data_IF_965761921131
#
_entry.id   IF_965761921131
#
_cell.length_a   1.000
_cell.length_b   1.000
_cell.length_c   1.000
_cell.angle_alpha   90.00
_cell.angle_beta   90.00
_cell.angle_gamma   90.00
#
_symmetry.space_group_name_H-M   'P 1'
#
loop_
_entity.id
_entity.type
_entity.pdbx_description
1 polymer ?
#
# COMPACT_ATOMS: atom_id res chain seq x y z
N UNK A 1 -25.96 -27.60 -0.73
CA UNK A 1 -26.11 -27.01 -1.62
C UNK A 1 -26.92 -25.62 -1.07
N UNK A 2 -25.51 -24.95 -1.14
CA UNK A 2 -26.51 -23.79 -0.33
C UNK A 2 -27.07 -22.31 -0.97
N UNK A 3 -28.29 -22.26 -0.67
CA UNK A 3 -29.44 -21.36 -0.88
C UNK A 3 -28.71 -20.53 -0.93
N UNK A 4 -27.96 -19.91 -2.24
CA UNK A 4 -27.80 -18.22 -2.53
C UNK A 4 -28.65 -17.63 -2.35
N UNK A 5 -28.63 -16.42 -1.43
CA UNK A 5 -29.57 -15.86 -1.48
C UNK A 5 -29.60 -14.69 -2.31
N UNK A 6 -30.99 -14.31 -2.89
CA UNK A 6 -30.93 -13.43 -3.82
C UNK A 6 -31.10 -12.23 -3.33
N UNK A 7 -30.17 -11.46 -3.93
CA UNK A 7 -29.78 -10.34 -3.54
C UNK A 7 -30.00 -9.45 -5.02
N UNK A 8 -31.12 -8.22 -4.51
CA UNK A 8 -31.41 -7.42 -5.58
C UNK A 8 -30.81 -6.14 -5.43
N UNK A 9 -30.86 -5.60 -6.68
CA UNK A 9 -30.13 -4.00 -6.52
C UNK A 9 -31.72 -3.08 -6.67
N UNK A 10 -32.20 -2.19 -5.76
CA UNK A 10 -33.15 -1.83 -5.48
C UNK A 10 -33.35 -0.17 -6.02
N UNK A 11 -32.24 0.71 -6.16
CA UNK A 11 -31.16 1.97 -6.49
C UNK A 11 -29.78 1.81 -7.06
N UNK A 12 -29.58 2.59 -7.57
CA UNK A 12 -29.02 3.07 -8.27
C UNK A 12 -29.00 5.02 -8.19
N UNK A 13 -27.79 5.54 -7.40
CA UNK A 13 -27.78 6.95 -7.04
C UNK A 13 -26.58 7.24 -8.08
N UNK A 14 -27.12 7.99 -9.24
CA UNK A 14 -26.02 8.78 -9.62
C UNK A 14 -26.50 10.01 -10.28
N UNK A 15 -25.50 10.93 -10.51
CA UNK A 15 -26.02 12.59 -10.99
C UNK A 15 -26.64 12.24 -12.52
N UNK A 16 -25.39 11.81 -13.52
CA UNK A 16 -25.75 11.42 -15.15
C UNK A 16 -26.87 10.70 -14.89
N UNK A 17 -27.33 10.77 -16.30
CA UNK A 17 -28.20 9.92 -16.92
C UNK A 17 -27.96 9.01 -18.07
N UNK A 18 -28.51 7.85 -17.48
CA UNK A 18 -27.73 6.28 -18.60
C UNK A 18 -29.40 6.04 -19.47
N UNK A 19 -29.70 6.38 -20.65
CA UNK A 19 -30.41 6.49 -21.33
C UNK A 19 -30.06 5.03 -22.29
N UNK A 20 -31.40 4.39 -21.97
CA UNK A 20 -30.84 2.51 -22.85
C UNK A 20 -30.07 1.72 -21.79
N UNK A 21 -29.64 2.06 -20.69
CA UNK A 21 -29.20 1.40 -19.91
C UNK A 21 -30.25 0.40 -19.39
N UNK A 22 -30.02 -1.09 -18.96
CA UNK A 22 -30.56 -2.19 -18.80
C UNK A 22 -31.31 -1.73 -16.90
N UNK A 23 -30.61 -1.02 -16.26
CA UNK A 23 -31.00 -1.19 -15.03
C UNK A 23 -31.04 0.89 -15.18
N UNK A 24 -31.97 1.15 -16.34
CA UNK A 24 -32.07 3.01 -16.48
C UNK A 24 -33.26 3.32 -15.52
N UNK A 25 -34.56 2.25 -15.08
CA UNK A 25 -35.77 2.27 -14.00
C UNK A 25 -34.81 2.53 -12.59
N UNK A 26 -34.18 1.91 -11.89
CA UNK A 26 -33.17 2.00 -10.94
C UNK A 26 -32.63 3.27 -10.58
N UNK A 27 -32.05 3.71 -11.65
CA UNK A 27 -31.33 5.02 -11.18
C UNK A 27 -32.15 6.14 -10.42
N UNK A 28 -31.30 6.87 -9.20
CA UNK A 28 -31.90 8.05 -8.62
C UNK A 28 -31.07 9.04 -8.16
N UNK A 29 -31.14 10.27 -8.32
CA UNK A 29 -30.77 11.45 -8.13
C UNK A 29 -30.69 11.71 -6.69
N UNK A 30 -31.39 11.55 -5.73
CA UNK A 30 -31.72 12.14 -4.37
C UNK A 30 -31.09 10.61 -3.38
N UNK A 31 -29.62 11.18 -2.85
CA UNK A 31 -29.57 10.02 -1.85
C UNK A 31 -30.61 9.43 -0.36
N UNK A 32 -31.43 10.85 -0.25
CA UNK A 32 -32.60 10.38 1.03
C UNK A 32 -33.67 9.46 0.84
N UNK A 33 -33.67 8.71 -0.68
CA UNK A 33 -34.67 8.24 -1.27
C UNK A 33 -34.00 6.57 -0.44
N UNK A 34 -32.50 6.34 -0.94
CA UNK A 34 -31.66 5.03 -0.26
C UNK A 34 -31.71 5.45 1.69
N UNK A 35 -31.81 6.16 1.84
CA UNK A 35 -31.63 7.07 3.31
C UNK A 35 -32.44 5.84 4.53
N UNK A 36 -34.08 6.77 3.73
CA UNK A 36 -35.07 6.81 4.06
C UNK A 36 -35.73 5.31 3.87
N UNK A 37 -35.14 4.33 2.91
CA UNK A 37 -36.11 3.19 2.73
C UNK A 37 -35.42 2.12 3.87
N UNK A 38 -36.41 1.48 4.38
CA UNK A 38 -36.17 0.47 5.64
C UNK A 38 -35.87 -1.14 4.46
N UNK A 39 -36.46 -1.14 3.48
CA UNK A 39 -35.82 -2.36 2.60
C UNK A 39 -34.93 -2.52 1.92
N UNK A 40 -33.94 -1.64 1.88
CA UNK A 40 -32.45 -1.05 1.40
C UNK A 40 -31.65 -1.54 2.67
N UNK A 41 -31.01 -2.68 2.84
CA UNK A 41 -30.29 -3.30 4.11
C UNK A 41 -28.53 -3.16 4.02
N UNK A 42 -28.26 -2.88 2.81
CA UNK A 42 -27.06 -2.95 2.42
C UNK A 42 -26.58 -1.70 1.35
N UNK A 43 -25.49 -1.02 1.65
CA UNK A 43 -25.51 0.27 0.47
C UNK A 43 -24.04 -0.17 0.03
N UNK A 44 -23.29 0.04 -1.09
CA UNK A 44 -22.16 -0.17 -1.71
C UNK A 44 -21.80 1.17 -2.09
N UNK A 45 -20.75 2.28 -1.86
CA UNK A 45 -20.13 3.49 -2.10
C UNK A 45 -18.76 2.69 -3.04
N UNK A 46 -18.87 3.66 -4.15
CA UNK A 46 -17.95 3.28 -5.00
C UNK A 46 -17.82 4.58 -5.80
N UNK A 47 -17.95 5.98 -5.19
CA UNK A 47 -17.36 7.16 -5.78
C UNK A 47 -16.12 7.73 -5.84
N UNK A 48 -15.34 7.34 -4.68
CA UNK A 48 -13.91 7.95 -3.80
C UNK A 48 -13.58 9.29 -3.70
N UNK A 49 -12.78 9.52 -3.00
CA UNK A 49 -12.81 10.50 -2.54
C UNK A 49 -13.47 10.46 -1.35
N UNK A 50 -13.09 11.67 -0.24
CA UNK A 50 -13.41 11.74 0.99
C UNK A 50 -15.38 12.08 1.23
N UNK A 51 -15.38 13.80 0.25
CA UNK A 51 -16.58 14.03 0.41
C UNK A 51 -17.11 13.92 -1.18
N UNK A 52 -18.23 13.59 -1.08
CA UNK A 52 -19.75 13.29 -0.16
C UNK A 52 -19.62 11.92 0.17
N UNK A 53 -18.70 11.05 0.23
CA UNK A 53 -18.87 10.20 0.25
C UNK A 53 -18.89 9.50 1.78
N UNK A 54 -17.96 10.37 2.60
CA UNK A 54 -18.21 10.56 4.06
C UNK A 54 -19.19 10.64 4.84
N UNK A 55 -19.91 11.64 4.43
CA UNK A 55 -21.31 12.35 5.13
C UNK A 55 -22.60 10.78 4.54
N UNK A 56 -22.29 10.51 3.35
CA UNK A 56 -22.96 9.57 2.78
C UNK A 56 -23.27 7.85 3.61
N UNK A 57 -22.00 7.59 3.55
CA UNK A 57 -21.74 6.63 4.56
C UNK A 57 -21.88 6.24 6.06
N UNK A 58 -22.19 7.79 6.79
CA UNK A 58 -21.97 8.10 7.90
C UNK A 58 -23.39 8.17 8.67
N UNK A 59 -23.81 8.46 7.07
CA UNK A 59 -25.40 8.77 7.51
C UNK A 59 -26.11 7.30 7.67
N UNK A 60 -26.00 6.38 6.39
CA UNK A 60 -26.27 5.08 6.39
C UNK A 60 -26.06 4.45 7.37
N UNK A 61 -24.87 4.45 7.80
CA UNK A 61 -24.35 3.36 9.04
C UNK A 61 -25.19 3.95 10.18
N UNK A 62 -25.39 5.00 10.61
CA UNK A 62 -26.59 5.72 11.61
C UNK A 62 -27.38 5.67 11.52
N UNK A 63 -27.72 5.11 10.15
CA UNK A 63 -29.75 4.86 10.10
C UNK A 63 -30.08 3.11 9.90
N UNK A 64 -28.80 2.44 10.67
CA UNK A 64 -28.63 0.86 11.06
C UNK A 64 -28.63 0.04 9.10
N UNK A 65 -28.14 0.71 8.29
CA UNK A 65 -28.02 -0.17 7.26
C UNK A 65 -26.00 -0.22 7.15
N UNK A 66 -26.16 -1.83 6.61
CA UNK A 66 -24.51 -1.91 6.04
C UNK A 66 -24.17 -1.26 5.14
N UNK A 67 -22.84 -0.93 5.25
CA UNK A 67 -21.80 -0.28 3.83
C UNK A 67 -20.55 -1.40 3.59
N UNK A 68 -20.36 -1.41 2.57
CA UNK A 68 -19.51 -1.71 1.72
C UNK A 68 -18.70 -0.72 0.77
N UNK A 69 -17.15 -0.66 0.89
CA UNK A 69 -17.20 0.53 -0.40
C UNK A 69 -15.73 -0.31 -0.32
N UNK A 70 -15.01 0.48 -1.72
CA UNK A 70 -13.94 0.09 -2.14
C UNK A 70 -13.24 1.60 -1.93
N UNK A 71 -13.29 2.07 -1.32
CA UNK A 71 -12.77 3.96 -0.94
C UNK A 71 -11.58 3.43 -0.12
N UNK A 72 -10.86 3.76 -0.46
CA UNK A 72 -9.25 3.53 0.14
C UNK A 72 -9.07 4.91 0.87
N UNK A 73 -9.68 5.80 0.22
CA UNK A 73 -9.45 7.18 1.09
C UNK A 73 -9.74 8.05 2.08
N UNK A 74 -11.23 6.81 1.99
CA UNK A 74 -12.40 6.84 2.93
C UNK A 74 -12.29 6.42 4.06
N UNK A 75 -11.54 5.18 3.68
CA UNK A 75 -11.12 3.97 5.03
C UNK A 75 -9.88 4.76 5.62
N UNK A 76 -8.69 5.23 4.74
CA UNK A 76 -7.84 5.31 5.49
C UNK A 76 -7.92 6.87 6.77
N UNK A 77 -8.95 7.60 5.94
CA UNK A 77 -8.68 8.88 6.96
C UNK A 77 -10.37 9.19 7.76
N UNK A 78 -10.84 7.65 7.80
CA UNK A 78 -12.14 7.86 8.30
C UNK A 78 -12.76 6.75 9.06
N UNK A 79 -11.82 5.02 8.83
CA UNK A 79 -12.17 4.23 9.06
C UNK A 79 -12.61 3.63 10.64
N UNK A 80 -11.59 4.19 11.57
CA UNK A 80 -12.21 4.03 12.96
C UNK A 80 -13.48 4.72 13.13
N UNK A 81 -13.39 6.17 13.00
CA UNK A 81 -15.12 6.93 13.12
C UNK A 81 -15.99 5.69 12.40
N UNK A 82 -16.09 5.26 11.50
CA UNK A 82 -16.73 4.34 10.72
C UNK A 82 -16.80 3.31 11.35
N UNK A 83 -16.04 2.38 11.53
CA UNK A 83 -16.63 1.41 12.19
C UNK A 83 -17.16 1.46 13.96
N UNK A 84 -16.91 2.67 14.53
CA UNK A 84 -17.76 2.96 15.76
C UNK A 84 -18.96 2.98 15.62
N UNK A 85 -19.38 4.13 14.31
CA UNK A 85 -20.54 4.00 13.91
C UNK A 85 -21.58 2.56 13.74
N UNK A 86 -20.78 1.78 12.82
CA UNK A 86 -21.28 0.36 12.75
C UNK A 86 -21.28 0.16 13.83
N UNK A 87 -20.71 -0.27 14.82
CA UNK A 87 -20.52 -0.83 16.48
C UNK A 87 -21.75 -0.46 16.85
N UNK A 88 -21.65 1.14 17.14
CA UNK A 88 -23.25 1.49 17.93
C UNK A 88 -24.56 0.93 17.34
N UNK A 89 -24.56 0.86 15.91
CA UNK A 89 -25.73 1.00 15.59
C UNK A 89 -25.90 -0.81 14.64
N UNK A 90 -25.04 -2.13 15.51
CA UNK A 90 -24.84 -3.18 15.15
C UNK A 90 -25.01 -3.34 13.64
N UNK A 91 -24.48 -2.92 12.80
CA UNK A 91 -24.15 -3.20 11.35
C UNK A 91 -22.96 -3.47 11.10
N UNK A 92 -22.92 -3.91 9.69
CA UNK A 92 -21.32 -3.94 8.98
C UNK A 92 -20.81 -2.59 8.02
N UNK A 93 -19.56 -2.32 8.56
CA UNK A 93 -18.37 -1.61 7.36
C UNK A 93 -17.77 -2.40 6.80
N UNK A 94 -17.55 -2.49 5.72
CA UNK A 94 -17.11 -3.70 4.95
C UNK A 94 -16.29 -3.07 4.18
N UNK A 95 -14.85 -3.42 3.79
CA UNK A 95 -14.09 -2.37 2.84
C UNK A 95 -13.23 -3.66 1.84
N UNK A 96 -13.21 -4.62 2.03
CA UNK A 96 -12.19 -5.83 1.27
C UNK A 96 -11.68 -5.15 -0.06
N UNK A 97 -12.32 -4.26 -1.05
CA UNK A 97 -11.88 -3.53 -2.33
C UNK A 97 -11.22 -2.46 -2.12
N UNK A 98 -10.90 -1.87 -0.76
CA UNK A 98 -9.92 -0.84 -0.36
C UNK A 98 -8.50 -1.48 -0.82
N UNK A 99 -8.34 -2.30 -0.47
CA UNK A 99 -7.07 -2.89 -0.97
C UNK A 99 -6.89 -3.63 -1.05
N UNK A 100 -5.75 -4.15 -2.01
CA UNK A 100 -5.34 -5.23 -3.04
C UNK A 100 -6.38 -5.94 -4.35
N UNK A 101 -7.25 -4.89 -4.44
CA UNK A 101 -8.19 -4.97 -5.40
C UNK A 101 -8.90 -6.77 -5.67
N UNK A 102 -8.17 -7.35 -6.40
CA UNK A 102 -8.98 -8.57 -6.69
C UNK A 102 -8.25 -9.56 -5.20
N UNK A 103 -7.21 -9.49 -4.57
CA UNK A 103 -6.34 -10.03 -3.32
C UNK A 103 -6.81 -9.83 -2.56
N UNK A 104 -7.76 -11.12 -1.56
CA UNK A 104 -8.35 -11.02 -0.62
C UNK A 104 -7.31 -10.79 0.60
N UNK A 105 -7.53 -9.91 1.14
CA UNK A 105 -6.35 -9.30 2.25
C UNK A 105 -7.27 -8.79 3.84
N UNK A 106 -8.05 -8.00 3.63
CA UNK A 106 -8.52 -7.46 5.01
C UNK A 106 -9.20 -9.16 5.59
N UNK A 107 -10.23 -9.45 4.70
CA UNK A 107 -10.84 -11.03 5.57
C UNK A 107 -9.68 -11.83 5.97
N UNK A 108 -8.42 -12.24 5.43
CA UNK A 108 -8.02 -13.26 5.63
C UNK A 108 -6.59 -13.10 7.19
N UNK A 109 -6.86 -11.45 7.19
CA UNK A 109 -5.87 -10.86 8.03
C UNK A 109 -6.64 -11.18 9.27
N UNK A 110 -8.20 -10.39 9.02
CA UNK A 110 -9.24 -10.30 10.51
C UNK A 110 -9.63 -11.71 11.06
N UNK A 111 -9.48 -12.82 10.05
CA UNK A 111 -9.93 -13.96 10.00
C UNK A 111 -9.13 -15.21 10.07
N UNK A 112 -8.56 -15.62 9.16
CA UNK A 112 -7.54 -17.07 9.06
C UNK A 112 -6.31 -16.53 9.85
N UNK A 113 -5.89 -15.46 9.67
CA UNK A 113 -4.58 -15.20 10.65
C UNK A 113 -4.94 -14.58 12.07
N UNK A 114 -5.92 -14.72 12.21
CA UNK A 114 -6.54 -13.88 13.73
C UNK A 114 -5.47 -14.78 14.99
N UNK A 115 -5.66 -15.52 14.85
CA UNK A 115 -4.25 -16.53 15.52
C UNK A 115 -3.20 -16.52 15.94
N UNK A 116 -2.44 -15.39 14.93
CA UNK A 116 -1.32 -15.10 14.80
C UNK A 116 -1.23 -13.71 15.63
N UNK A 117 -0.19 -13.45 15.94
CA UNK A 117 0.39 -11.95 16.10
C UNK A 117 1.29 -11.48 15.12
N UNK A 118 0.95 -10.54 14.21
CA UNK A 118 1.53 -10.07 12.95
C UNK A 118 2.45 -8.82 13.28
N UNK A 119 3.88 -9.49 13.52
CA UNK A 119 4.98 -8.31 13.60
C UNK A 119 5.12 -7.34 12.60
N UNK A 120 4.43 -8.24 11.18
CA UNK A 120 5.07 -6.81 9.64
C UNK A 120 4.36 -7.59 8.85
N UNK A 121 4.11 -6.95 7.45
CA UNK A 121 4.05 -6.81 6.52
C UNK A 121 5.14 -5.66 5.38
N UNK A 122 4.79 -6.34 4.16
CA UNK A 122 5.67 -5.49 3.21
C UNK A 122 4.78 -6.03 2.21
N UNK A 123 4.75 -4.87 1.09
CA UNK A 123 3.72 -4.89 -0.43
C UNK A 123 3.90 -4.30 -1.53
N UNK A 124 3.95 -4.96 -2.58
CA UNK A 124 3.91 -4.43 -3.82
C UNK A 124 2.44 -3.64 -3.68
N UNK A 125 1.54 -2.78 -3.78
CA UNK A 125 0.27 -2.19 -3.44
C UNK A 125 -0.04 -1.26 -4.56
N UNK A 126 1.06 -1.20 -5.29
CA UNK A 126 0.54 -0.14 -6.82
C UNK A 126 0.84 -0.58 -8.27
N UNK A 127 -0.01 -0.96 -8.46
CA UNK A 127 0.29 -2.03 -10.19
C UNK A 127 0.70 -0.83 -11.27
N UNK A 128 0.60 0.42 -11.02
CA UNK A 128 1.11 0.92 -12.16
C UNK A 128 2.46 1.18 -11.94
N UNK A 129 3.17 1.91 -10.58
CA UNK A 129 4.24 1.51 -10.24
C UNK A 129 5.15 0.32 -10.19
N UNK A 130 4.75 -0.32 -10.14
CA UNK A 130 5.44 -1.94 -10.52
C UNK A 130 5.52 -2.13 -11.71
N UNK A 131 4.41 -1.91 -12.45
CA UNK A 131 4.59 -1.62 -14.11
C UNK A 131 6.02 -1.18 -14.85
N UNK A 132 5.88 0.35 -13.92
CA UNK A 132 7.51 1.12 -15.24
C UNK A 132 8.26 0.66 -14.07
N UNK A 133 8.85 0.25 -13.23
CA UNK A 133 9.65 -0.35 -12.30
C UNK A 133 10.07 -1.70 -13.34
N UNK A 134 9.01 -2.57 -13.33
CA UNK A 134 9.02 -3.56 -14.18
C UNK A 134 10.07 -3.26 -15.70
N UNK A 135 9.78 -2.69 -16.20
CA UNK A 135 9.77 -2.07 -17.56
C UNK A 135 11.15 -1.69 -17.97
N UNK A 136 11.49 -0.66 -16.59
CA UNK A 136 12.78 -0.64 -16.39
C UNK A 136 13.92 -1.32 -15.86
N UNK A 137 13.48 -2.49 -15.47
CA UNK A 137 14.08 -3.66 -14.77
C UNK A 137 14.53 -4.44 -15.86
N UNK A 138 13.54 -4.95 -16.68
CA UNK A 138 13.67 -5.78 -17.43
C UNK A 138 13.93 -5.52 -19.05
N UNK A 139 13.70 -4.47 -19.90
CA UNK A 139 13.38 -4.06 -21.02
C UNK A 139 14.75 -2.80 -21.07
N UNK A 140 15.38 -2.31 -19.84
CA UNK A 140 16.09 -1.09 -19.77
C UNK A 140 15.70 0.47 -20.50
N UNK A 141 14.31 0.49 -20.53
CA UNK A 141 13.54 1.66 -20.42
C UNK A 141 13.64 2.74 -19.52
N UNK A 142 13.69 4.08 -20.16
CA UNK A 142 13.70 5.36 -19.21
C UNK A 142 12.45 5.42 -18.45
N UNK A 143 12.25 5.88 -17.25
CA UNK A 143 11.12 6.24 -16.11
C UNK A 143 10.07 6.96 -17.38
N UNK A 144 10.25 7.81 -18.08
CA UNK A 144 9.51 8.54 -19.09
C UNK A 144 8.81 7.57 -19.68
N UNK A 145 9.45 7.07 -20.56
CA UNK A 145 9.18 5.69 -21.78
C UNK A 145 8.02 4.87 -21.22
N UNK A 146 8.41 4.42 -20.12
CA UNK A 146 7.95 3.44 -19.31
C UNK A 146 6.08 3.77 -18.30
N UNK A 147 6.53 4.95 -17.69
CA UNK A 147 5.51 6.09 -17.53
C UNK A 147 4.54 6.01 -18.89
N UNK A 148 4.73 6.82 -20.04
CA UNK A 148 4.02 6.84 -21.18
C UNK A 148 3.95 5.73 -21.75
N UNK A 149 4.28 4.41 -21.76
CA UNK A 149 3.62 3.04 -21.61
C UNK A 149 2.12 2.92 -21.07
N UNK A 150 2.63 2.98 -19.85
CA UNK A 150 1.72 2.97 -18.77
C UNK A 150 0.30 3.62 -18.87
N UNK A 151 0.42 4.46 -19.69
CA UNK A 151 -0.63 5.73 -19.84
C UNK A 151 -1.10 4.90 -21.11
N UNK A 152 -0.08 4.68 -22.08
CA UNK A 152 -0.48 4.27 -23.49
C UNK A 152 -1.84 2.63 -22.89
N UNK A 153 -1.75 1.96 -21.86
CA UNK A 153 -2.26 0.85 -22.00
C UNK A 153 -3.05 0.81 -20.92
N UNK A 154 -3.45 2.31 -20.46
CA UNK A 154 -4.48 2.37 -19.42
C UNK A 154 -4.35 2.07 -18.23
N UNK A 155 -3.19 1.53 -17.88
CA UNK A 155 -2.64 1.48 -16.36
C UNK A 155 -2.13 2.61 -15.55
N UNK A 156 -1.86 3.87 -15.87
CA UNK A 156 -1.57 4.97 -15.55
C UNK A 156 -2.96 5.67 -15.92
N UNK A 157 -3.11 7.17 -15.32
CA UNK A 157 -4.20 8.22 -15.32
C UNK A 157 -3.46 9.12 -16.76
N UNK A 158 -3.90 10.59 -16.95
CA UNK A 158 -3.50 11.36 -17.12
C UNK A 158 -2.09 12.45 -16.02
N UNK A 159 -2.94 12.11 -15.19
CA UNK A 159 -2.43 12.84 -13.94
C UNK A 159 -2.03 11.58 -12.77
N UNK A 160 -0.61 11.10 -12.99
CA UNK A 160 -0.19 9.99 -12.84
C UNK A 160 0.06 9.96 -10.68
N UNK A 161 0.21 10.97 -10.54
CA UNK A 161 0.52 11.56 -9.18
C UNK A 161 0.88 10.77 -8.02
N UNK A 162 -0.67 10.61 -7.85
CA UNK A 162 -1.13 9.28 -6.48
C UNK A 162 -0.10 8.25 -7.01
N UNK A 163 0.05 7.77 -7.93
CA UNK A 163 0.82 6.43 -7.68
C UNK A 163 1.98 6.59 -7.62
N UNK A 164 2.96 7.72 -8.96
CA UNK A 164 4.04 7.38 -8.82
C UNK A 164 4.94 8.16 -7.79
N UNK A 165 4.15 8.96 -6.90
CA UNK A 165 4.90 9.50 -5.54
C UNK A 165 4.49 9.00 -4.88
N UNK A 166 3.27 7.45 -4.74
CA UNK A 166 3.55 6.98 -3.54
C UNK A 166 1.99 6.79 -2.43
N UNK A 167 1.40 7.78 -2.86
CA UNK A 167 0.07 8.48 -1.98
C UNK A 167 -1.05 7.28 -2.02
N UNK A 168 -1.35 6.67 -2.95
CA UNK A 168 -1.89 5.12 -3.80
C UNK A 168 -1.68 4.37 -2.35
N UNK A 169 -0.48 3.56 -2.39
CA UNK A 169 0.22 2.74 -1.29
C UNK A 169 0.30 3.23 -0.32
N UNK A 170 0.17 4.78 -0.02
CA UNK A 170 0.28 5.11 1.38
C UNK A 170 -1.09 4.54 1.93
N UNK A 171 -2.09 5.36 1.52
CA UNK A 171 -3.48 5.22 2.16
C UNK A 171 -3.68 3.40 2.32
N UNK A 172 -3.31 2.57 1.34
CA UNK A 172 -3.04 1.34 1.84
C UNK A 172 -2.29 0.72 2.73
N UNK A 173 -1.28 0.98 2.92
CA UNK A 173 -0.71 1.00 3.90
C UNK A 173 -0.92 1.73 5.69
N UNK A 174 -1.97 2.43 5.37
CA UNK A 174 -2.60 3.09 6.52
C UNK A 174 -3.76 1.89 7.08
N UNK A 175 -4.61 1.58 6.01
CA UNK A 175 -5.46 0.31 5.99
C UNK A 175 -5.07 -0.76 6.95
N UNK A 176 -4.14 -1.81 6.05
CA UNK A 176 -3.60 -2.71 6.50
C UNK A 176 -2.89 -2.36 8.11
N UNK A 177 -1.94 -1.47 7.96
CA UNK A 177 -0.92 -1.36 9.57
C UNK A 177 -1.93 -1.21 10.37
N UNK A 178 -3.59 -0.37 10.20
CA UNK A 178 -4.82 -0.64 11.34
C UNK A 178 -5.20 -1.53 11.34
N UNK A 179 -5.48 -2.66 10.61
CA UNK A 179 -6.13 -3.63 10.81
C UNK A 179 -5.14 -4.70 11.65
N UNK A 180 -3.90 -5.18 11.11
CA UNK A 180 -2.49 -5.82 11.45
C UNK A 180 -2.41 -5.54 13.00
N UNK A 181 -2.10 -4.25 13.34
CA UNK A 181 -1.80 -3.80 14.72
C UNK A 181 -2.81 -2.84 15.85
N UNK A 182 -4.11 -2.96 15.02
CA UNK A 182 -5.56 -2.87 16.09
C UNK A 182 -4.99 -1.50 16.51
N UNK A 183 -4.56 -0.27 15.78
CA UNK A 183 -4.51 1.12 16.33
C UNK A 183 -4.41 1.82 15.00
N UNK A 184 -5.22 3.08 14.53
CA UNK A 184 -5.64 3.93 13.76
C UNK A 184 -4.30 4.29 13.10
N UNK A 185 -3.70 4.39 11.58
CA UNK A 185 -2.86 5.02 11.23
C UNK A 185 -3.43 5.85 10.32
N UNK A 186 -3.14 7.00 10.82
CA UNK A 186 -3.20 8.46 9.02
C UNK A 186 -2.32 8.24 8.46
N UNK A 187 -2.53 9.07 6.95
CA UNK A 187 -1.86 9.14 6.01
C UNK A 187 -0.68 9.84 6.54
N UNK A 188 -0.55 10.93 6.95
CA UNK A 188 0.60 11.85 7.87
C UNK A 188 1.08 11.32 8.81
N UNK A 189 0.63 10.07 8.95
CA UNK A 189 2.03 9.53 9.83
C UNK A 189 2.46 8.61 8.92
N UNK A 190 2.62 8.29 7.94
CA UNK A 190 3.33 7.37 6.78
C UNK A 190 4.07 8.30 5.99
N UNK A 191 5.35 7.88 6.10
CA UNK A 191 6.40 8.41 5.36
C UNK A 191 6.26 7.90 3.87
N UNK A 192 6.50 8.80 2.80
CA UNK A 192 6.48 8.56 1.19
C UNK A 192 6.81 8.90 0.35
N UNK A 193 7.30 8.06 -0.42
CA UNK A 193 8.39 8.42 -0.94
C UNK A 193 8.03 7.70 -2.21
N UNK A 194 7.70 8.55 -3.58
CA UNK A 194 7.65 7.62 -5.18
C UNK A 194 8.99 7.31 -5.72
N UNK A 195 8.48 6.65 -7.39
CA UNK A 195 9.78 6.14 -7.51
C UNK A 195 10.44 7.35 -8.75
N UNK A 196 10.00 8.21 -9.10
CA UNK A 196 10.66 9.52 -9.81
C UNK A 196 11.95 9.75 -9.98
N UNK A 197 12.61 9.26 -8.58
CA UNK A 197 13.97 9.23 -8.57
C UNK A 197 15.24 8.69 -8.96
N UNK A 198 14.22 7.64 -9.20
CA UNK A 198 14.90 5.70 -9.63
C UNK A 198 15.46 6.14 -11.00
N UNK A 199 16.63 5.86 -11.38
CA UNK A 199 17.01 5.75 -12.71
C UNK A 199 18.04 4.74 -13.26
N UNK A 200 18.13 4.38 -14.28
CA UNK A 200 18.50 3.20 -15.10
C UNK A 200 19.94 2.61 -14.28
N UNK A 201 20.64 3.45 -13.27
CA UNK A 201 21.88 3.49 -12.93
C UNK A 201 21.37 2.24 -11.89
N UNK A 202 20.45 3.11 -10.97
CA UNK A 202 20.31 2.15 -9.68
C UNK A 202 19.84 0.91 -9.78
N UNK A 203 18.55 0.85 -11.18
CA UNK A 203 18.99 -0.78 -11.32
C UNK A 203 20.27 -1.76 -11.63
N UNK A 204 20.94 -0.85 -12.32
CA UNK A 204 22.02 -1.71 -12.56
C UNK A 204 22.88 -2.05 -11.53
N UNK A 205 23.05 -1.01 -10.15
CA UNK A 205 23.41 -1.50 -9.24
C UNK A 205 22.39 -2.51 -8.15
N UNK A 206 21.09 -2.53 -8.59
CA UNK A 206 20.35 -3.75 -7.67
C UNK A 206 20.47 -4.87 -7.97
N UNK A 207 20.93 -4.87 -9.47
CA UNK A 207 21.26 -6.35 -9.96
C UNK A 207 22.75 -6.92 -9.89
N UNK A 208 23.72 -6.35 -9.62
CA UNK A 208 24.48 -6.43 -8.69
C UNK A 208 24.73 -6.78 -7.53
N UNK A 209 24.25 -6.15 -7.04
CA UNK A 209 23.74 -6.60 -5.18
C UNK A 209 23.44 -8.03 -5.35
N UNK A 210 22.10 -8.20 -6.19
CA UNK A 210 21.62 -9.40 -6.09
C UNK A 210 20.12 -9.76 -6.15
N UNK A 211 19.32 -7.98 -6.60
CA UNK A 211 17.83 -8.55 -6.09
C UNK A 211 17.24 -7.34 -7.48
N UNK A 212 16.37 -6.64 -6.81
CA UNK A 212 15.18 -5.51 -7.81
C UNK A 212 15.00 -4.08 -7.07
N UNK A 213 14.74 -3.46 -7.57
CA UNK A 213 13.89 -2.06 -7.12
C UNK A 213 12.80 -2.40 -7.32
N UNK A 214 11.60 -2.34 -5.95
CA UNK A 214 10.04 -2.19 -5.86
C UNK A 214 9.99 -1.12 -4.93
N UNK A 215 8.66 -0.38 -5.37
CA UNK A 215 8.09 0.09 -4.74
C UNK A 215 7.19 -0.80 -3.53
N UNK A 216 7.56 -0.21 -2.03
CA UNK A 216 7.18 -1.32 -1.20
C UNK A 216 6.23 0.00 0.48
N UNK A 217 5.42 -0.53 -0.04
CA UNK A 217 4.13 -0.40 1.59
C UNK A 217 4.55 -1.46 2.71
N UNK A 218 5.36 -0.99 3.88
CA UNK A 218 5.53 -1.15 4.73
C UNK A 218 5.45 -0.92 6.24
N UNK A 219 4.97 -2.00 7.11
CA UNK A 219 4.94 -1.44 8.50
C UNK A 219 5.23 -2.86 9.42
N UNK A 220 5.66 -2.40 10.28
CA UNK A 220 6.48 -3.45 11.26
C UNK A 220 6.39 -2.55 12.92
N UNK A 221 6.30 -3.93 13.67
CA UNK A 221 5.94 -3.31 15.20
C UNK A 221 7.39 -2.74 15.71
N UNK A 222 7.54 -2.09 16.40
CA UNK A 222 9.15 -1.60 17.33
C UNK A 222 9.73 -3.00 18.31
N UNK A 223 10.78 -2.84 18.31
CA UNK A 223 11.03 -4.02 19.42
C UNK A 223 10.45 -3.94 20.40
N UNK A 224 9.83 -2.92 20.62
CA UNK A 224 9.28 -2.94 22.24
C UNK A 224 7.82 -3.07 22.29
N UNK A 225 7.35 -3.57 20.98
CA UNK A 225 5.83 -4.08 20.93
C UNK A 225 4.94 -3.00 20.88
N UNK A 226 5.55 -1.67 21.10
CA UNK A 226 4.15 -0.44 21.67
C UNK A 226 4.22 0.46 20.48
N UNK A 227 4.23 0.76 19.73
CA UNK A 227 5.01 1.66 18.25
C UNK A 227 4.97 1.00 17.05
N UNK A 228 4.89 1.57 16.01
CA UNK A 228 5.40 0.51 14.82
C UNK A 228 5.88 1.85 13.80
N UNK A 229 6.47 1.47 12.96
CA UNK A 229 7.07 1.55 11.66
C UNK A 229 6.52 1.87 10.56
N UNK A 230 5.82 2.71 9.89
CA UNK A 230 4.92 2.98 8.73
C UNK A 230 5.65 3.67 7.68
N UNK A 231 5.88 3.00 6.32
CA UNK A 231 6.74 3.66 5.52
C UNK A 231 5.84 3.33 4.48
N UNK A 232 6.53 3.88 3.07
CA UNK A 232 6.22 3.87 1.35
C UNK A 232 7.82 4.15 0.75
N UNK A 233 8.49 3.32 0.41
CA UNK A 233 9.82 3.71 -0.27
C UNK A 233 9.77 2.69 -1.52
N UNK A 234 10.65 3.23 -2.36
CA UNK A 234 11.49 2.37 -3.10
C UNK A 234 12.14 1.58 -2.32
N UNK A 235 12.71 0.08 -2.39
CA UNK A 235 13.95 -0.31 -2.08
C UNK A 235 14.08 -1.73 -2.87
N UNK A 236 15.92 -1.89 -2.35
CA UNK A 236 16.36 -3.37 -3.25
C UNK A 236 15.64 -4.35 -2.61
N UNK A 237 15.20 -5.10 -3.24
CA UNK A 237 14.41 -6.49 -2.85
C UNK A 237 15.51 -7.85 -3.12
N UNK A 238 15.69 -8.67 -2.62
CA UNK A 238 16.62 -9.76 -2.89
C UNK A 238 15.96 -10.78 -3.87
N UNK A 239 16.70 -11.20 -5.11
CA UNK A 239 16.25 -12.62 -5.61
C UNK A 239 15.23 -13.20 -5.13
N UNK A 240 15.95 -13.85 -3.85
CA UNK A 240 15.22 -15.10 -3.14
C UNK A 240 14.14 -14.72 -2.75
N UNK A 241 13.68 -13.77 -2.53
CA UNK A 241 12.35 -12.81 -2.21
C UNK A 241 11.23 -13.49 -3.00
N UNK A 242 10.31 -13.85 -2.37
CA UNK A 242 9.07 -13.88 -3.27
C UNK A 242 7.92 -12.40 -3.86
N UNK A 243 8.46 -11.32 -3.34
CA UNK A 243 8.35 -9.66 -3.95
C UNK A 243 8.69 -9.26 -4.67
N UNK A 244 10.31 -10.24 -5.12
CA UNK A 244 11.29 -9.97 -6.54
C UNK A 244 11.03 -10.37 -7.56
N UNK A 245 9.76 -11.79 -7.80
CA UNK A 245 9.45 -12.00 -8.75
C UNK A 245 7.71 -11.43 -9.08
N UNK A 246 7.46 -10.30 -8.63
CA UNK A 246 5.83 -9.68 -8.86
C UNK A 246 6.08 -8.96 -9.88
N UNK A 247 6.01 -8.97 -11.39
CA UNK A 247 5.86 -8.38 -12.36
C UNK A 247 4.80 -7.71 -12.88
N UNK A 248 5.10 -6.38 -13.67
CA UNK A 248 3.95 -6.09 -14.19
C UNK A 248 2.86 -5.64 -13.51
N UNK A 249 1.50 -5.58 -14.03
CA UNK A 249 0.46 -4.89 -12.59
C UNK A 249 -0.30 -5.27 -11.44
N UNK A 250 0.56 -6.87 -11.55
CA UNK A 250 0.36 -7.73 -10.45
C UNK A 250 1.20 -7.00 -9.03
N UNK A 251 0.22 -6.94 -7.91
CA UNK A 251 0.71 -6.73 -6.73
C UNK A 251 0.68 -8.20 -5.50
N UNK A 252 1.39 -7.94 -4.53
CA UNK A 252 1.77 -8.99 -3.45
C UNK A 252 1.78 -8.27 -2.39
N UNK A 253 1.64 -8.84 -1.23
CA UNK A 253 1.25 -8.45 0.05
C UNK A 253 1.88 -9.75 0.85
N UNK A 254 3.09 -9.82 1.42
CA UNK A 254 3.57 -10.70 2.31
C UNK A 254 3.17 -10.09 4.00
N UNK A 255 2.60 -11.09 4.55
CA UNK A 255 2.39 -10.72 6.18
C UNK A 255 3.17 -12.09 6.77
N UNK A 256 4.05 -11.17 8.23
CA UNK A 256 4.81 -11.97 9.04
C UNK A 256 3.86 -12.29 10.15
N UNK A 257 3.36 -13.70 10.39
CA UNK A 257 3.43 -13.70 12.00
C UNK A 257 4.13 -14.29 12.82
N UNK A 258 3.81 -14.62 13.89
CA UNK A 258 4.35 -15.45 15.31
C UNK A 258 4.80 -16.53 14.63
N UNK A 259 3.51 -17.23 14.73
CA UNK A 259 3.60 -18.77 14.34
C UNK A 259 3.04 -19.42 13.00
N UNK A 260 2.92 -18.37 12.13
CA UNK A 260 2.31 -18.96 11.00
C UNK A 260 4.01 -18.52 9.78
N UNK A 261 4.43 -17.83 10.27
CA UNK A 261 5.61 -17.69 9.55
C UNK A 261 5.37 -16.41 8.72
N UNK A 262 5.73 -16.25 7.33
CA UNK A 262 5.55 -15.65 6.07
C UNK A 262 4.86 -16.02 5.21
N UNK A 263 3.48 -15.38 4.88
CA UNK A 263 2.34 -15.66 3.73
C UNK A 263 2.81 -14.76 2.85
N UNK A 264 1.88 -15.07 1.42
CA UNK A 264 2.57 -14.21 0.60
C UNK A 264 0.54 -14.38 0.14
N UNK A 265 0.50 -13.19 -0.03
CA UNK A 265 -1.23 -13.06 -1.08
C UNK A 265 -0.77 -12.20 -2.66
N UNK A 266 -1.14 -12.93 -3.41
CA UNK A 266 -0.84 -12.46 -5.16
C UNK A 266 -1.81 -12.40 -5.85
N UNK A 267 -2.01 -11.33 -6.50
CA UNK A 267 -2.54 -11.10 -7.96
C UNK A 267 -2.60 -9.98 -8.15
N UNK A 268 -4.52 -9.50 -9.13
CA UNK A 268 -4.39 -8.72 -9.69
C UNK A 268 -4.76 -7.80 -8.72
N UNK A 269 -4.20 -6.58 -8.77
CA UNK A 269 -3.98 -5.39 -7.52
C UNK A 269 -5.38 -4.18 -7.16
N UNK A 270 -6.08 -4.24 -8.70
CA UNK A 270 -6.65 -3.04 -9.21
C UNK A 270 -7.66 -3.85 -10.65
N UNK A 271 -8.78 -3.11 -11.09
CA UNK A 271 -9.05 -3.34 -12.03
C UNK A 271 -10.94 -3.87 -12.21
N UNK A 272 -11.80 -3.81 -13.05
CA UNK A 272 -13.13 -3.60 -12.89
C UNK A 272 -13.69 -5.02 -12.11
N UNK A 273 -13.28 -6.17 -12.75
CA UNK A 273 -14.07 -7.28 -12.23
C UNK A 273 -13.53 -7.98 -10.93
N UNK A 274 -11.56 -7.40 -10.95
CA UNK A 274 -11.06 -7.71 -9.61
C UNK A 274 -11.80 -7.16 -8.80
N UNK A 275 -11.68 -6.11 -8.35
CA UNK A 275 -12.63 -5.04 -7.52
C UNK A 275 -14.09 -5.12 -7.20
N UNK A 276 -14.88 -5.25 -8.36
CA UNK A 276 -16.29 -5.91 -8.36
C UNK A 276 -16.43 -7.26 -7.33
N UNK A 277 -15.25 -8.28 -7.65
CA UNK A 277 -15.68 -9.15 -6.88
C UNK A 277 -15.74 -9.18 -5.56
N UNK A 278 -14.21 -8.42 -4.98
CA UNK A 278 -13.94 -7.95 -3.87
C UNK A 278 -15.21 -7.53 -2.79
N UNK A 279 -15.82 -6.30 -3.71
CA UNK A 279 -17.18 -5.60 -3.42
C UNK A 279 -18.37 -6.58 -3.17
N UNK A 280 -18.69 -7.43 -3.87
CA UNK A 280 -20.14 -8.43 -4.08
C UNK A 280 -19.74 -9.58 -3.08
N UNK A 281 -18.39 -9.40 -2.93
CA UNK A 281 -18.27 -10.94 -1.87
C UNK A 281 -18.31 -9.98 -0.66
N UNK A 282 -18.40 -8.88 -0.14
CA UNK A 282 -18.89 -8.41 1.39
C UNK A 282 -20.09 -7.56 1.51
N UNK A 283 -21.05 -7.63 0.08
CA UNK A 283 -22.50 -7.31 0.22
C UNK A 283 -22.77 -8.88 0.36
N UNK A 284 -22.15 -10.05 -0.28
CA UNK A 284 -22.56 -11.23 0.44
C UNK A 284 -22.39 -11.67 1.98
N UNK A 285 -21.61 -11.41 2.44
CA UNK A 285 -21.14 -11.36 3.96
C UNK A 285 -21.84 -10.10 4.63
N UNK A 286 -22.45 -9.26 4.44
CA UNK A 286 -23.11 -8.24 4.69
C UNK A 286 -25.20 -9.25 5.10
N UNK A 287 -25.17 -9.44 4.05
CA UNK A 287 -26.04 -10.17 3.92
C UNK A 287 -26.36 -11.85 4.76
N UNK A 288 -25.43 -12.34 4.85
CA UNK A 288 -25.24 -13.16 6.28
C UNK A 288 -25.26 -13.42 7.01
N UNK A 289 -24.46 -11.83 7.68
CA UNK A 289 -24.85 -11.90 8.74
C UNK A 289 -25.53 -10.33 9.36
N UNK A 290 -26.70 -10.30 8.67
CA UNK A 290 -27.96 -9.55 9.22
C UNK A 290 -27.64 -9.57 10.48
N UNK A 291 -27.32 -8.67 11.22
CA UNK A 291 -27.81 -7.99 12.88
C UNK A 291 -26.55 -8.80 13.40
N UNK A 292 -25.47 -8.85 12.52
CA UNK A 292 -24.06 -9.09 13.25
C UNK A 292 -22.87 -8.53 12.97
N UNK A 293 -22.62 -7.71 13.91
CA UNK A 293 -21.22 -6.73 13.43
C UNK A 293 -19.89 -7.52 13.73
N UNK A 294 -19.14 -7.15 12.50
CA UNK A 294 -17.50 -8.25 12.33
C UNK A 294 -16.60 -7.10 13.24
N UNK A 295 -16.19 -7.37 14.05
CA UNK A 295 -15.23 -6.95 14.68
C UNK A 295 -13.74 -7.04 14.02
N UNK A 296 -13.08 -5.63 14.07
CA UNK A 296 -11.77 -5.80 13.51
C UNK A 296 -10.25 -5.70 14.27
N UNK A 297 -10.62 -5.45 15.56
CA UNK A 297 -10.03 -5.16 16.59
C UNK A 297 -9.22 -3.64 15.89
N UNK A 298 -10.03 -2.71 15.47
CA UNK A 298 -9.68 -1.47 15.23
C UNK A 298 -9.61 -0.39 15.83
N UNK A 299 -8.58 0.27 16.76
CA UNK A 299 -9.23 1.40 17.49
C UNK A 299 -8.32 2.34 17.09
N UNK A 300 -8.91 3.97 17.74
CA UNK A 300 -8.38 5.18 17.86
C UNK A 300 -6.60 4.91 18.40
N UNK A 301 -6.05 5.78 17.80
CA UNK A 301 -4.62 5.37 18.21
C UNK A 301 -4.09 7.10 18.91
N UNK A 302 -3.20 6.82 19.89
CA UNK A 302 -2.31 7.74 20.76
C UNK A 302 -1.42 8.75 20.06
N UNK A 303 -1.04 9.97 20.28
CA UNK A 303 -0.17 10.28 19.60
C UNK A 303 1.49 9.90 20.30
N UNK A 304 1.91 9.87 19.01
CA UNK A 304 3.17 9.00 18.75
C UNK A 304 3.07 7.38 18.44
N UNK A 305 2.06 7.15 18.56
CA UNK A 305 1.88 5.20 17.67
C UNK A 305 2.65 5.32 16.82
N UNK A 306 2.52 6.03 15.73
CA UNK A 306 3.82 5.70 14.23
C UNK A 306 4.90 6.38 15.14
N UNK A 307 5.98 5.62 15.27
CA UNK A 307 7.62 6.39 15.29
C UNK A 307 8.01 7.01 13.89
N UNK A 308 9.14 7.85 14.24
CA UNK A 308 9.54 8.40 13.12
C UNK A 308 10.58 7.26 12.54
N UNK A 309 10.20 7.07 10.91
CA UNK A 309 10.72 6.28 10.08
C UNK A 309 12.66 6.25 10.00
N UNK A 310 12.87 7.24 10.62
CA UNK A 310 14.56 7.26 10.93
C UNK A 310 14.72 6.81 11.35
N UNK A 311 13.91 6.34 12.44
CA UNK A 311 14.41 5.17 13.94
C UNK A 311 13.99 4.17 13.19
N UNK A 312 13.91 3.60 12.41
CA UNK A 312 13.69 2.05 11.70
C UNK A 312 14.97 1.37 11.35
N UNK A 313 15.36 0.26 12.10
CA UNK A 313 16.57 -0.28 11.40
C UNK A 313 16.51 -1.02 9.87
N UNK A 314 17.49 0.01 9.21
CA UNK A 314 17.59 -0.37 7.79
C UNK A 314 18.97 -0.31 7.33
N UNK A 315 19.43 -1.48 6.28
CA UNK A 315 20.14 -0.74 5.27
C UNK A 315 20.36 -0.19 4.16
N UNK A 316 20.92 1.23 3.65
CA UNK A 316 21.00 1.73 2.59
C UNK A 316 22.23 1.44 1.55
N UNK A 317 21.54 0.91 0.26
CA UNK A 317 22.01 1.23 -0.90
C UNK A 317 22.63 3.20 -0.82
N UNK A 318 23.45 3.48 -1.33
CA UNK A 318 24.48 4.72 -1.54
C UNK A 318 25.46 4.88 -2.80
N UNK A 319 24.79 5.30 -3.84
CA UNK A 319 25.66 5.92 -5.12
C UNK A 319 25.85 7.47 -4.39
N UNK A 320 27.06 7.49 -5.28
CA UNK A 320 27.95 8.53 -4.77
C UNK A 320 29.04 9.22 -5.76
N UNK A 321 29.73 10.34 -6.44
CA UNK A 321 30.60 10.71 -6.84
C UNK A 321 31.60 11.32 -5.96
N UNK A 322 33.14 11.31 -6.34
CA UNK A 322 33.95 11.94 -5.41
C UNK A 322 35.59 11.89 -6.55
N UNK A 323 36.20 12.62 -5.95
CA UNK A 323 36.87 13.43 -7.24
C UNK A 323 38.42 12.20 -6.58
N UNK A 324 38.18 11.97 -5.48
CA UNK A 324 39.35 11.24 -4.55
C UNK A 324 38.70 9.50 -4.27
N UNK A 325 37.65 8.89 -5.12
CA UNK A 325 37.22 8.11 -4.86
C UNK A 325 38.01 6.99 -3.81
N UNK A 326 38.76 6.82 -4.17
CA UNK A 326 39.41 5.21 -3.09
C UNK A 326 39.97 5.88 -1.95
N UNK A 327 39.74 7.24 -1.32
CA UNK A 327 39.65 8.15 -0.13
C UNK A 327 38.42 7.94 0.45
N UNK A 328 37.28 8.15 -0.28
CA UNK A 328 36.11 8.28 0.71
C UNK A 328 35.45 7.05 0.00
N UNK A 329 36.29 6.01 -0.31
CA UNK A 329 35.69 4.50 -0.07
C UNK A 329 36.17 4.30 1.32
N UNK A 330 37.55 4.62 1.60
CA UNK A 330 38.25 4.25 2.74
C UNK A 330 38.05 5.14 4.06
N UNK A 331 37.12 5.77 3.66
CA UNK A 331 36.78 6.87 4.85
C UNK A 331 34.78 6.05 5.46
N UNK A 332 34.33 5.72 4.15
CA UNK A 332 33.23 5.29 4.76
C UNK A 332 33.41 3.86 5.24
N UNK A 333 34.52 3.05 4.69
CA UNK A 333 34.62 1.51 5.40
C UNK A 333 34.73 1.92 7.00
N UNK A 334 35.48 2.86 6.87
CA UNK A 334 35.94 3.51 8.89
C UNK A 334 34.41 4.13 9.49
N UNK A 335 33.47 5.03 8.62
CA UNK A 335 32.47 5.08 9.12
C UNK A 335 31.11 4.47 9.41
N UNK A 336 31.21 3.69 8.54
CA UNK A 336 29.84 2.29 8.69
C UNK A 336 30.76 1.19 9.27
N UNK A 337 31.81 0.56 9.18
CA UNK A 337 32.63 -0.67 9.26
C UNK A 337 32.05 -1.36 8.17
N UNK A 338 31.76 -2.61 7.73
CA UNK A 338 31.60 -3.27 6.28
C UNK A 338 30.71 -3.28 5.75
N UNK A 339 31.27 -2.16 4.58
CA UNK A 339 30.32 -2.08 3.16
C UNK A 339 30.55 -2.99 2.67
N UNK A 340 29.33 -3.37 1.59
CA UNK A 340 29.61 -4.13 0.35
C UNK A 340 29.46 -2.88 -1.36
N UNK A 341 30.84 -2.83 -1.17
CA UNK A 341 30.66 -2.33 -2.55
C UNK A 341 29.80 -2.94 -3.56
N UNK A 342 29.52 -1.85 -4.78
CA UNK A 342 28.91 -2.22 -5.77
C UNK A 342 29.40 -1.81 -7.09
N UNK A 343 29.13 -2.71 -8.56
CA UNK A 343 29.75 -2.56 -9.73
C UNK A 343 28.21 -2.17 -10.69
N UNK A 344 28.93 -1.51 -12.27
CA UNK A 344 28.10 -1.59 -13.08
C UNK A 344 28.78 -1.58 -14.39
N UNK A 345 28.77 -1.78 -15.22
CA UNK A 345 29.22 -1.49 -16.66
C UNK A 345 29.63 0.32 -16.98
N UNK A 346 30.22 0.25 -17.40
CA UNK A 346 30.40 1.84 -17.90
C UNK A 346 30.18 2.98 -16.66
N UNK A 347 30.73 2.49 -15.33
CA UNK A 347 29.98 3.58 -14.27
C UNK A 347 31.37 4.63 -14.83
N UNK A 348 30.91 5.96 -14.65
CA UNK A 348 32.25 7.32 -14.73
C UNK A 348 33.25 7.01 -13.68
N UNK A 349 34.67 7.09 -13.66
CA UNK A 349 35.38 6.97 -13.04
C UNK A 349 35.12 7.26 -11.68
N UNK A 350 34.97 8.75 -11.45
CA UNK A 350 34.24 9.31 -10.18
C UNK A 350 33.11 8.77 -9.44
N UNK A 351 32.42 7.74 -9.90
CA UNK A 351 31.05 7.09 -9.34
C UNK A 351 31.50 6.11 -8.65
N UNK A 352 30.80 5.40 -7.26
CA UNK A 352 31.04 4.48 -6.53
C UNK A 352 29.78 4.37 -6.36
N UNK A 353 29.14 2.86 -5.75
CA UNK A 353 27.91 2.42 -5.01
C UNK A 353 28.17 1.35 -3.58
N UNK A 354 27.66 1.43 -2.82
CA UNK A 354 27.78 0.57 -1.52
C UNK A 354 26.69 0.54 -1.37
N UNK A 355 26.66 -0.86 0.11
CA UNK A 355 25.25 -1.34 0.70
C UNK A 355 25.97 -1.24 2.15
N UNK A 356 25.36 -0.03 3.18
CA UNK A 356 25.77 -0.29 4.64
C UNK A 356 25.60 -1.45 5.31
N UNK A 357 26.10 -1.89 6.31
CA UNK A 357 25.08 -2.87 7.66
C UNK A 357 23.94 -1.83 8.09
N UNK A 358 23.50 -2.77 8.82
CA UNK A 358 21.64 -2.50 9.01
C UNK A 358 22.21 -1.72 10.14
N UNK A 359 21.68 -0.15 10.62
CA UNK A 359 21.27 0.49 11.91
C UNK A 359 20.34 1.29 11.83
N UNK A 360 19.86 2.61 12.56
CA UNK A 360 18.49 3.80 12.15
C UNK A 360 19.35 4.51 10.92
N UNK A 361 18.27 4.48 10.32
CA UNK A 361 18.10 5.32 8.91
C UNK A 361 19.01 6.80 10.12
N UNK A 362 17.99 7.49 10.21
CA UNK A 362 18.62 8.44 11.13
C UNK A 362 20.45 8.29 11.41
N UNK A 363 21.01 7.21 11.95
CA UNK A 363 22.38 7.17 12.20
C UNK A 363 23.38 6.96 11.14
N UNK A 364 22.37 5.74 9.97
CA UNK A 364 23.47 6.52 8.58
C UNK A 364 22.87 7.63 7.73
N UNK A 365 21.87 8.64 7.75
CA UNK A 365 22.14 9.74 6.96
C UNK A 365 23.30 10.36 8.06
N UNK A 366 22.97 10.54 9.18
CA UNK A 366 24.26 11.65 9.89
C UNK A 366 25.55 10.96 9.45
N UNK A 367 25.78 9.56 9.37
CA UNK A 367 27.28 9.26 9.12
C UNK A 367 27.29 9.87 7.73
N UNK A 368 26.18 9.80 6.68
CA UNK A 368 26.86 10.14 5.22
C UNK A 368 26.71 11.56 5.02
N UNK A 369 26.59 12.47 5.78
CA UNK A 369 26.89 13.54 6.08
C UNK A 369 27.90 14.23 6.31
N UNK A 370 28.80 12.92 6.78
CA UNK A 370 30.35 13.44 7.46
C UNK A 370 31.39 12.65 6.33
N UNK A 371 30.92 12.08 5.31
CA UNK A 371 32.13 11.47 4.09
C UNK A 371 31.94 13.09 3.61
N UNK A 372 33.51 13.42 3.97
CA UNK A 372 33.66 14.61 2.75
C UNK A 372 34.29 14.44 1.18
N UNK A 373 33.86 14.96 0.51
CA UNK A 373 34.54 14.80 -0.66
C UNK A 373 33.43 13.82 -1.75
N UNK A 374 32.98 13.39 -0.55
CA UNK A 374 31.57 12.73 -1.33
C UNK A 374 29.96 13.81 -2.25
N UNK A 375 29.64 13.35 -3.00
CA UNK A 375 28.38 13.98 -3.58
C UNK A 375 27.42 12.90 -3.93
N UNK A 376 27.22 12.45 -2.87
CA UNK A 376 25.47 11.97 -2.89
C UNK A 376 24.68 12.07 -3.43
N UNK A 377 24.09 10.51 -4.64
CA UNK A 377 23.36 11.07 -5.96
C UNK A 377 22.24 10.70 -5.38
N UNK A 378 22.26 9.17 -4.93
CA UNK A 378 20.79 8.44 -4.89
C UNK A 378 21.14 7.62 -3.17
N UNK A 379 20.13 7.21 -2.64
CA UNK A 379 20.07 6.53 -1.68
C UNK A 379 18.88 5.78 -1.22
N UNK A 380 18.81 4.25 -1.24
CA UNK A 380 17.44 3.43 -1.49
C UNK A 380 17.68 2.67 -0.43
N UNK A 381 16.52 2.42 0.45
CA UNK A 381 16.57 1.12 1.38
C UNK A 381 16.42 -0.06 1.09
N UNK A 382 17.34 -1.19 1.98
CA UNK A 382 17.87 -2.37 0.98
C UNK A 382 17.17 -3.76 2.37
N UNK A 383 16.14 -4.24 1.83
CA UNK A 383 14.95 -5.09 2.76
C UNK A 383 15.94 -6.65 2.70
N UNK A 384 15.21 -7.54 3.69
CA UNK A 384 15.56 -8.44 4.20
C UNK A 384 14.07 -9.42 3.92
N UNK A 385 13.23 -9.01 2.90
CA UNK A 385 12.35 -9.95 2.28
C UNK A 385 12.77 -10.80 2.04
#
# INVERSE_FOLDING_TARGET
>A
MYKRQELEIKYILDLKDFPGDPNEKLFIKDFNIILNDPEVKVVVETMGGLHPAYEFVSACLKAGKSVVTSNKELVAAKGCELLGYAAEHNVNFLFEASVGGGIPIIRPISQCLAANEINEFAGILNGTTNFILTRMINDGMAFEDALKLAQDNGYAERDPSADILGFDACRKVCILASLCFGKHVYPDQVHTEGITEITLEDVEYAKDWGGVIKLLGRARKSEDGKHIYAIVSPAFVDHHSQLASVDDVFNAILVRGDAIGDVVFYGRGAGKLPTASAVVGDVIDCARHENKQKFFGWADSEEGYVSDYLDMPTALYVRARAQQKQQVISSAEKTFGEIKLLKRAGAPEDEFAFVTPVASERELRTKLETLLGAEIISTIRVTDY
#
